data_IF_274266628226
#
_entry.id   IF_274266628226
#
_cell.length_a   1.000
_cell.length_b   1.000
_cell.length_c   1.000
_cell.angle_alpha   90.00
_cell.angle_beta   90.00
_cell.angle_gamma   90.00
#
_symmetry.space_group_name_H-M   'P 1'
#
loop_
_entity.id
_entity.type
_entity.pdbx_description
1 polymer ?
#
# COMPACT_ATOMS: atom_id res chain seq x y z
N UNK A 1 -13.86 -1.98 16.29
CA UNK A 1 -13.00 -1.61 15.97
C UNK A 1 -12.93 -1.41 14.29
N UNK A 2 -12.23 0.56 13.80
CA UNK A 2 -12.84 0.68 12.36
C UNK A 2 -11.84 -0.19 11.75
N UNK A 3 -10.99 -0.64 12.00
CA UNK A 3 -9.55 -1.49 11.71
C UNK A 3 -9.53 -2.92 12.20
N UNK A 4 -9.74 -3.55 11.21
CA UNK A 4 -9.50 -5.10 11.53
C UNK A 4 -8.49 -5.94 11.86
N UNK A 5 -8.25 -6.73 12.74
CA UNK A 5 -6.39 -6.90 12.83
C UNK A 5 -5.76 -7.86 12.21
N UNK A 6 -6.20 -8.25 11.26
CA UNK A 6 -5.58 -8.81 9.82
C UNK A 6 -6.29 -7.85 8.83
N UNK A 7 -6.60 -6.75 8.51
CA UNK A 7 -7.54 -5.78 7.57
C UNK A 7 -6.65 -5.71 6.14
N UNK A 8 -5.28 -5.66 5.90
CA UNK A 8 -4.71 -5.97 4.48
C UNK A 8 -3.38 -6.20 4.29
N UNK A 9 -2.63 -6.90 3.24
CA UNK A 9 -1.48 -7.42 3.16
C UNK A 9 -1.02 -6.59 2.01
N UNK A 10 -0.01 -6.01 2.14
CA UNK A 10 1.58 -4.89 1.27
C UNK A 10 2.35 -5.81 1.10
N UNK A 11 1.99 -6.36 -0.33
CA UNK A 11 3.25 -6.68 -0.72
C UNK A 11 4.24 -5.78 -1.69
N UNK A 12 5.45 -5.78 -1.30
CA UNK A 12 6.39 -4.84 -2.30
C UNK A 12 7.43 -5.64 -2.37
N UNK A 13 7.89 -5.25 -4.11
CA UNK A 13 8.66 -6.17 -4.81
C UNK A 13 9.19 -5.11 -5.89
N UNK A 14 10.10 -6.21 -6.58
CA UNK A 14 10.79 -5.23 -7.49
C UNK A 14 9.95 -4.88 -8.38
N UNK A 15 8.92 -5.12 -8.71
CA UNK A 15 7.20 -5.64 -9.81
C UNK A 15 6.29 -3.61 -9.17
N UNK A 16 6.83 -3.62 -7.84
CA UNK A 16 5.88 -2.33 -7.47
C UNK A 16 5.05 -2.67 -5.60
N UNK A 17 4.19 -1.98 -5.51
CA UNK A 17 3.35 -2.12 -4.60
C UNK A 17 1.74 -2.77 -4.45
N UNK A 18 1.61 -4.14 -4.22
CA UNK A 18 0.40 -4.55 -4.23
C UNK A 18 -0.03 -4.35 -3.18
N UNK A 19 -1.79 -4.44 -2.72
CA UNK A 19 -2.34 -4.10 -1.58
C UNK A 19 -3.79 -5.07 -1.77
N UNK A 20 -3.70 -6.11 -1.03
CA UNK A 20 -4.63 -6.95 -0.61
C UNK A 20 -5.87 -6.97 0.46
N UNK A 21 -6.95 -6.61 0.30
CA UNK A 21 -7.97 -6.25 1.64
C UNK A 21 -7.98 -8.33 1.91
N UNK A 22 -8.21 -8.39 3.18
CA UNK A 22 -7.58 -9.54 3.86
C UNK A 22 -9.74 -9.68 4.41
N UNK A 23 -10.61 -10.05 3.67
CA UNK A 23 -11.95 -9.79 4.05
C UNK A 23 -11.77 -8.91 5.36
N UNK A 24 -11.65 -7.51 5.46
CA UNK A 24 -12.00 -6.61 6.34
C UNK A 24 -13.09 -6.38 6.57
N UNK A 25 -13.19 -6.01 7.93
CA UNK A 25 -15.41 -5.65 8.28
C UNK A 25 -15.37 -4.30 7.10
N UNK A 26 -14.56 -3.31 7.89
CA UNK A 26 -14.97 -2.00 6.84
C UNK A 26 -14.07 -1.89 5.15
N UNK A 27 -13.79 -3.05 4.75
CA UNK A 27 -13.06 -2.88 3.80
C UNK A 27 -11.44 -1.93 3.36
N UNK A 28 -10.89 -2.12 2.38
CA UNK A 28 -9.55 -1.36 2.19
C UNK A 28 -10.29 -0.73 0.67
N UNK A 29 -9.40 0.50 0.68
CA UNK A 29 -9.87 1.44 -0.47
C UNK A 29 -8.61 2.40 -1.14
N UNK A 30 -8.29 2.49 -2.34
CA UNK A 30 -7.64 2.96 -2.87
C UNK A 30 -8.29 4.25 -3.94
N UNK A 31 -7.51 5.29 -3.45
CA UNK A 31 -7.97 6.51 -3.92
C UNK A 31 -9.73 7.18 -4.02
N UNK A 32 -10.38 5.99 -2.32
CA UNK A 32 -11.89 6.12 -2.39
C UNK A 32 -12.52 4.88 -2.73
N UNK A 33 -11.89 4.55 -3.54
CA UNK A 33 -12.44 2.88 -4.11
C UNK A 33 -12.16 2.11 -3.67
N UNK A 34 -13.65 0.89 -3.56
CA UNK A 34 -13.07 0.22 -2.91
C UNK A 34 -12.43 -1.21 -3.58
N UNK A 35 -11.77 -2.31 -2.99
CA UNK A 35 -10.51 -3.13 -3.89
C UNK A 35 -10.49 -4.32 -3.04
N UNK A 36 -10.38 -4.80 -3.40
CA UNK A 36 -10.07 -6.88 -3.02
C UNK A 36 -8.58 -7.12 -3.37
N UNK A 37 -8.28 -6.90 -4.41
CA UNK A 37 -6.50 -6.16 -4.70
C UNK A 37 -6.28 -5.15 -5.81
N UNK A 38 -5.50 -4.25 -5.16
CA UNK A 38 -4.88 -3.26 -6.31
C UNK A 38 -3.41 -3.03 -6.75
N UNK A 39 -2.87 -2.72 -7.58
CA UNK A 39 -0.99 -2.17 -7.60
C UNK A 39 -1.55 -0.69 -7.55
N UNK A 40 -0.65 -0.12 -5.98
CA UNK A 40 -0.66 1.34 -5.78
C UNK A 40 0.50 1.96 -6.48
N UNK A 41 0.30 3.29 -6.73
CA UNK A 41 1.51 3.99 -6.80
C UNK A 41 1.85 5.10 -6.36
N UNK A 42 2.71 5.85 -6.23
CA UNK A 42 3.40 6.80 -5.64
C UNK A 42 2.31 7.77 -5.54
N UNK A 43 1.76 8.53 -4.12
CA UNK A 43 0.65 8.98 -3.86
C UNK A 43 -0.23 8.77 -3.82
N UNK A 44 -0.56 7.37 -4.50
CA UNK A 44 -1.67 6.86 -4.04
C UNK A 44 -2.55 6.60 -2.62
N UNK A 45 -3.95 7.25 -1.95
CA UNK A 45 -4.45 7.26 -1.13
C UNK A 45 -5.12 6.26 -0.94
N UNK A 46 -4.35 5.21 0.70
CA UNK A 46 -5.05 4.08 0.71
C UNK A 46 -5.63 4.08 2.21
N UNK A 47 -6.68 3.89 2.42
CA UNK A 47 -7.65 3.89 3.37
C UNK A 47 -8.54 2.31 3.90
N UNK A 48 -7.82 2.06 5.18
CA UNK A 48 -8.28 1.10 5.90
C UNK A 48 -9.28 1.66 6.98
N UNK A 49 -10.51 0.77 6.71
CA UNK A 49 -11.84 1.49 6.80
C UNK A 49 -11.96 3.43 7.39
N UNK A 50 -11.92 3.77 8.58
CA UNK A 50 -11.78 5.31 8.08
C UNK A 50 -10.51 6.11 8.45
N UNK A 51 -9.42 4.95 8.59
CA UNK A 51 -8.01 5.90 8.59
C UNK A 51 -7.71 5.52 7.22
N UNK A 52 -6.76 6.78 6.63
CA UNK A 52 -6.47 7.46 5.86
C UNK A 52 -4.65 7.20 5.69
N UNK A 53 -3.75 6.75 5.15
CA UNK A 53 -2.60 6.94 4.38
C UNK A 53 -2.45 7.12 3.10
N UNK A 54 -0.92 7.57 2.62
CA UNK A 54 -1.04 8.05 1.61
C UNK A 54 0.53 6.80 1.24
N UNK A 55 1.32 6.69 0.16
CA UNK A 55 2.13 6.31 -0.53
C UNK A 55 2.83 7.15 -0.46
N UNK A 56 4.20 6.41 0.39
CA UNK A 56 5.95 7.37 -0.11
C UNK A 56 6.43 6.99 -0.83
N UNK A 57 6.89 6.23 -2.00
CA UNK A 57 8.06 5.72 -2.93
C UNK A 57 9.55 6.11 -2.35
N UNK A 58 10.03 5.95 -1.56
CA UNK A 58 11.67 6.14 -1.74
C UNK A 58 12.33 5.11 -1.68
N UNK A 59 12.67 5.29 -3.70
CA UNK A 59 13.44 4.38 -3.94
C UNK A 59 15.12 4.65 -2.95
N UNK A 60 15.12 3.55 -2.47
CA UNK A 60 16.70 3.65 -1.37
C UNK A 60 17.70 3.59 -2.55
N UNK A 61 17.88 4.76 -2.94
CA UNK A 61 19.72 5.39 -4.04
C UNK A 61 20.45 3.80 -3.94
N UNK A 62 20.52 2.36 -4.01
CA UNK A 62 21.20 1.18 -3.78
C UNK A 62 22.68 1.82 -4.10
N UNK A 63 23.57 2.67 -3.07
CA UNK A 63 24.81 3.55 -3.41
C UNK A 63 25.77 3.25 -4.98
N UNK A 64 25.35 4.77 -5.29
CA UNK A 64 26.32 5.38 -6.13
C UNK A 64 27.70 4.72 -5.70
N UNK A 65 28.50 2.99 -6.12
CA UNK A 65 29.68 2.95 -5.68
C UNK A 65 30.75 3.69 -7.06
N UNK A 66 31.04 4.31 -6.18
CA UNK A 66 32.41 4.85 -6.57
C UNK A 66 33.14 3.92 -7.38
N UNK A 67 34.28 4.58 -8.28
CA UNK A 67 35.20 4.24 -8.48
C UNK A 67 35.16 2.93 -9.76
N UNK A 68 35.14 3.09 -10.74
CA UNK A 68 36.40 2.68 -11.83
C UNK A 68 35.91 3.81 -12.71
#
# INVERSE_FOLDING_TARGET
PDVSRRHARIDCDRSGIRVHDLNSTNGTRVNGEAIRIADVEERDEISFGGQRLVIEIHATDLRRGGLR
#
